data_IF_521790534295
#
_entry.id   IF_521790534295
#
_cell.length_a   1.000
_cell.length_b   1.000
_cell.length_c   1.000
_cell.angle_alpha   90.00
_cell.angle_beta   90.00
_cell.angle_gamma   90.00
#
_symmetry.space_group_name_H-M   'P 1'
#
loop_
_entity.id
_entity.type
_entity.pdbx_description
1 polymer ?
#
# COMPACT_ATOMS: atom_id res chain seq x y z
N UNK A 1 13.49 -26.37 -15.74
CA UNK A 1 13.15 -26.43 -14.65
C UNK A 1 13.63 -25.18 -13.87
N UNK A 2 14.66 -24.74 -13.98
CA UNK A 2 15.32 -23.15 -13.39
C UNK A 2 14.17 -21.88 -13.47
N UNK A 3 13.71 -21.74 -15.22
CA UNK A 3 12.50 -20.97 -14.73
C UNK A 3 11.74 -21.00 -14.10
N UNK A 4 11.09 -21.74 -14.23
CA UNK A 4 9.50 -22.28 -12.98
C UNK A 4 9.94 -21.85 -12.22
N UNK A 5 11.15 -22.44 -11.28
CA UNK A 5 11.83 -22.29 -10.01
C UNK A 5 11.64 -20.58 -9.59
N UNK A 6 12.26 -20.22 -10.40
CA UNK A 6 12.24 -18.81 -9.98
C UNK A 6 11.20 -17.52 -10.55
N UNK A 7 10.33 -17.82 -11.35
CA UNK A 7 9.14 -17.65 -11.64
C UNK A 7 8.23 -17.95 -10.19
N UNK A 8 7.85 -18.88 -9.87
CA UNK A 8 7.62 -19.26 -8.49
C UNK A 8 7.93 -18.61 -7.67
N UNK A 9 9.12 -18.86 -7.15
CA UNK A 9 9.74 -17.38 -6.04
C UNK A 9 10.19 -16.41 -5.97
N UNK A 10 9.56 -15.80 -7.32
CA UNK A 10 9.14 -14.48 -7.44
C UNK A 10 7.81 -14.23 -7.03
N UNK A 11 6.92 -14.71 -7.74
CA UNK A 11 5.07 -14.88 -7.15
C UNK A 11 5.44 -14.74 -5.77
N UNK A 12 5.65 -15.65 -5.14
CA UNK A 12 5.78 -16.06 -4.00
C UNK A 12 6.04 -15.03 -3.30
N UNK A 13 7.34 -14.36 -3.08
CA UNK A 13 8.16 -13.29 -2.24
C UNK A 13 6.59 -11.95 -2.69
N UNK A 14 6.44 -12.07 -4.20
CA UNK A 14 5.41 -10.80 -4.38
C UNK A 14 3.91 -10.66 -3.60
N UNK A 15 3.70 -11.84 -3.42
CA UNK A 15 2.48 -12.09 -3.15
C UNK A 15 2.63 -11.87 -1.21
N UNK A 16 3.71 -11.95 -0.45
CA UNK A 16 4.24 -11.94 1.10
C UNK A 16 3.03 -10.83 1.32
N UNK A 17 2.49 -10.71 2.50
CA UNK A 17 1.85 -9.60 2.82
C UNK A 17 2.51 -8.65 4.17
N UNK A 18 3.54 -9.08 4.35
CA UNK A 18 4.80 -8.52 4.96
C UNK A 18 5.72 -7.90 4.10
N UNK A 19 6.33 -8.27 3.65
CA UNK A 19 6.99 -7.60 2.01
C UNK A 19 6.21 -6.97 1.27
N UNK A 20 5.19 -7.25 0.97
CA UNK A 20 4.05 -5.68 0.86
C UNK A 20 3.56 -5.04 1.51
N UNK A 21 3.10 -5.17 2.88
CA UNK A 21 3.03 -3.89 3.40
C UNK A 21 4.35 -3.22 3.94
N UNK A 22 5.76 -3.54 3.39
CA UNK A 22 6.64 -3.29 4.02
C UNK A 22 7.43 -2.54 2.56
N UNK A 23 6.95 -2.91 1.36
CA UNK A 23 7.14 -1.93 0.14
C UNK A 23 6.17 -0.72 -0.13
N UNK A 24 7.49 -0.11 -0.63
CA UNK A 24 6.56 1.22 -0.83
C UNK A 24 5.82 1.27 -2.18
N UNK A 25 4.71 1.69 -1.72
CA UNK A 25 3.79 1.87 -2.58
C UNK A 25 3.33 3.53 -3.09
N UNK A 26 2.93 3.84 -4.36
CA UNK A 26 2.64 5.42 -4.30
C UNK A 26 1.24 4.84 -4.68
N UNK A 27 0.39 5.41 -3.50
CA UNK A 27 -1.30 5.59 -3.47
C UNK A 27 -1.85 6.01 -4.77
N UNK A 28 -2.47 5.73 -5.88
CA UNK A 28 -3.10 6.63 -6.73
C UNK A 28 -4.56 6.52 -6.20
N UNK A 29 -5.19 7.77 -6.19
CA UNK A 29 -6.87 8.32 -5.74
C UNK A 29 -6.83 7.65 -7.61
N UNK A 30 -8.28 6.86 -6.82
CA UNK A 30 -9.23 6.34 -7.79
C UNK A 30 -9.96 7.21 -7.95
N UNK A 31 -10.99 6.95 -9.31
CA UNK A 31 -11.98 7.38 -10.02
C UNK A 31 -13.16 6.79 -9.10
N UNK A 32 -14.48 7.55 -9.28
CA UNK A 32 -15.47 6.72 -8.53
C UNK A 32 -16.20 5.78 -9.63
N UNK A 33 -16.77 5.05 -8.94
CA UNK A 33 -17.44 3.86 -10.40
C UNK A 33 -18.57 4.11 -10.74
N UNK A 34 -19.40 3.33 -10.87
CA UNK A 34 -20.36 3.58 -11.60
C UNK A 34 -21.54 3.34 -10.46
N UNK A 35 -22.30 3.81 -10.45
CA UNK A 35 -24.04 3.22 -9.50
C UNK A 35 -23.96 2.08 -9.38
N UNK A 36 -24.32 1.68 -10.34
CA UNK A 36 -24.52 -0.03 -10.86
C UNK A 36 -23.28 -1.11 -10.69
N UNK A 37 -22.29 -0.53 -10.76
CA UNK A 37 -21.01 -1.39 -10.62
C UNK A 37 -20.79 -1.64 -9.42
N UNK A 38 -20.86 -0.41 -8.16
CA UNK A 38 -21.19 -0.11 -6.76
C UNK A 38 -21.95 -1.14 -6.26
N UNK A 39 -23.16 -1.45 -6.76
CA UNK A 39 -24.49 -1.80 -5.83
C UNK A 39 -23.93 -3.26 -6.08
N UNK A 40 -22.93 -3.66 -7.05
CA UNK A 40 -22.87 -5.20 -7.45
C UNK A 40 -21.98 -5.61 -6.13
N UNK A 41 -20.76 -4.89 -6.02
CA UNK A 41 -19.72 -5.25 -4.97
C UNK A 41 -19.36 -4.09 -3.48
N UNK A 42 -20.64 -3.71 -3.11
CA UNK A 42 -21.36 -3.68 -2.21
C UNK A 42 -22.34 -4.37 -1.45
N UNK A 43 -22.15 -4.76 -0.08
CA UNK A 43 -23.59 -5.43 0.40
C UNK A 43 -24.44 -4.19 0.28
N UNK A 44 -25.66 -4.82 0.32
CA UNK A 44 -26.86 -3.99 0.18
C UNK A 44 -27.06 -2.82 0.77
N UNK A 45 -26.69 -3.08 2.35
CA UNK A 45 -26.56 -2.43 3.48
C UNK A 45 -25.91 -1.30 3.91
N UNK A 46 -24.57 -0.95 2.69
CA UNK A 46 -23.56 -0.13 3.30
C UNK A 46 -23.68 1.68 3.01
N UNK A 47 -24.57 2.21 3.49
CA UNK A 47 -24.93 3.46 3.47
C UNK A 47 -24.44 3.96 4.26
N UNK A 48 -23.41 4.44 4.39
CA UNK A 48 -22.74 5.31 5.50
C UNK A 48 -20.87 5.80 4.90
N UNK A 49 -21.47 7.33 5.57
CA UNK A 49 -20.79 8.39 4.89
C UNK A 49 -19.43 8.06 4.39
N UNK A 50 -18.63 8.37 3.64
CA UNK A 50 -17.62 9.00 3.15
C UNK A 50 -16.69 10.26 3.60
N UNK A 51 -16.39 10.59 4.53
CA UNK A 51 -15.47 12.10 4.95
C UNK A 51 -13.80 11.85 4.80
N UNK A 52 -13.98 12.06 3.27
CA UNK A 52 -12.87 12.20 2.79
C UNK A 52 -11.99 13.08 3.80
N UNK A 53 -11.01 12.74 4.65
CA UNK A 53 -10.36 13.81 5.25
C UNK A 53 -8.59 13.33 4.62
N UNK A 54 -8.18 14.02 3.55
CA UNK A 54 -7.03 14.45 2.81
C UNK A 54 -6.26 14.33 3.35
N UNK A 55 -5.82 14.14 4.66
CA UNK A 55 -4.53 14.40 5.45
C UNK A 55 -3.10 14.09 4.45
N UNK A 56 -2.61 15.03 3.57
CA UNK A 56 -1.54 15.17 2.90
C UNK A 56 -0.73 15.60 4.66
N UNK A 57 0.33 14.53 5.20
CA UNK A 57 1.04 14.97 6.01
C UNK A 57 2.78 14.61 6.16
N UNK A 58 3.31 15.41 5.57
CA UNK A 58 4.57 15.98 5.24
C UNK A 58 5.76 15.17 5.82
N UNK A 59 6.32 14.83 5.54
CA UNK A 59 7.74 13.90 5.63
C UNK A 59 8.53 14.78 6.99
N UNK A 60 8.89 14.07 7.88
CA UNK A 60 9.52 13.93 9.33
C UNK A 60 11.11 13.78 8.86
N UNK A 61 12.38 14.44 8.24
CA UNK A 61 13.58 14.79 8.11
C UNK A 61 13.55 14.54 9.45
N UNK A 62 14.04 13.18 9.76
CA UNK A 62 15.50 12.87 11.09
C UNK A 62 16.47 13.32 10.74
N UNK A 63 16.99 13.66 10.69
CA UNK A 63 18.79 14.62 10.82
C UNK A 63 18.71 14.33 12.21
N UNK A 64 19.35 13.04 12.45
CA UNK A 64 20.11 13.01 13.57
C UNK A 64 22.11 13.07 12.89
N UNK A 65 21.95 13.91 13.26
CA UNK A 65 23.46 14.38 12.72
C UNK A 65 24.48 13.47 13.99
N UNK A 66 25.49 13.09 13.87
CA UNK A 66 26.80 12.79 14.49
C UNK A 66 26.94 13.53 15.39
N UNK A 67 27.94 12.33 16.42
CA UNK A 67 29.17 12.93 17.19
C UNK A 67 30.03 11.64 17.88
N UNK A 68 30.68 11.26 17.34
CA UNK A 68 31.79 11.17 17.94
C UNK A 68 32.61 9.62 17.99
N UNK A 69 33.16 8.96 18.14
CA UNK A 69 34.52 8.36 17.93
C UNK A 69 35.55 7.74 19.78
N UNK A 70 35.20 6.25 19.21
CA UNK A 70 36.63 5.55 19.92
C UNK A 70 36.53 6.06 21.22
N UNK A 71 37.00 4.75 21.50
CA UNK A 71 38.07 3.67 22.19
C UNK A 71 38.18 1.97 22.02
#
# INVERSE_FOLDING_TARGET
FSCYEDVLKRLFLSSDPVLTSMRSTMRKKSKSFLKETLEMFLPMESSEVLDEEDSDHEETDNDINDLSSDE
#
